data_IF_392362602166
#
_entry.id   IF_392362602166
#
_cell.length_a   1.000
_cell.length_b   1.000
_cell.length_c   1.000
_cell.angle_alpha   90.00
_cell.angle_beta   90.00
_cell.angle_gamma   90.00
#
_symmetry.space_group_name_H-M   'P 1'
#
loop_
_entity.id
_entity.type
_entity.pdbx_description
1 polymer ?
#
# COMPACT_ATOMS: atom_id res chain seq x y z
N UNK A 1 6.52 7.33 54.26
CA UNK A 1 4.96 7.43 53.27
C UNK A 1 5.63 7.75 51.90
N UNK A 2 7.22 8.03 51.27
CA UNK A 2 6.76 8.61 50.40
C UNK A 2 7.25 6.96 49.61
N UNK A 3 7.79 6.06 50.33
CA UNK A 3 7.69 4.73 49.08
C UNK A 3 6.65 3.96 48.96
N UNK A 4 5.89 3.72 49.46
CA UNK A 4 4.26 3.20 49.60
C UNK A 4 3.82 3.92 48.37
N UNK A 5 3.47 5.20 48.52
CA UNK A 5 2.97 5.98 47.57
C UNK A 5 3.71 5.59 46.21
N UNK A 6 4.97 6.02 46.24
CA UNK A 6 6.12 5.30 45.11
C UNK A 6 5.65 4.06 44.41
N UNK A 7 5.55 3.22 45.67
CA UNK A 7 5.20 1.16 45.42
C UNK A 7 3.29 1.55 44.62
N UNK A 8 2.85 2.25 45.24
CA UNK A 8 1.49 2.29 45.07
C UNK A 8 1.15 2.63 43.30
N UNK A 9 1.98 3.96 42.91
CA UNK A 9 2.08 4.48 41.84
C UNK A 9 2.70 3.87 40.32
N UNK A 10 3.69 2.65 41.02
CA UNK A 10 4.55 2.34 39.62
C UNK A 10 3.28 1.13 39.67
N UNK A 11 2.65 0.44 40.89
CA UNK A 11 1.70 -0.28 40.62
C UNK A 11 0.66 -0.14 39.81
N UNK A 12 0.21 1.18 40.20
CA UNK A 12 -1.04 1.62 38.96
C UNK A 12 -0.85 1.70 37.96
N UNK A 13 0.29 2.13 37.30
CA UNK A 13 0.91 2.85 36.26
C UNK A 13 1.07 1.42 35.22
N UNK A 14 1.30 0.08 35.74
CA UNK A 14 1.61 -1.11 35.10
C UNK A 14 0.28 -1.83 34.71
N UNK A 15 -0.15 -1.97 36.07
CA UNK A 15 -1.68 -2.51 35.84
C UNK A 15 -2.83 -1.92 34.68
N UNK A 16 -2.49 -0.67 35.32
CA UNK A 16 -3.90 0.31 34.53
C UNK A 16 -3.39 1.10 33.00
N UNK A 17 -2.65 0.17 32.34
CA UNK A 17 -1.99 0.55 30.88
C UNK A 17 -3.43 0.82 29.84
N UNK A 18 -2.97 1.74 28.82
CA UNK A 18 -4.38 1.88 27.98
C UNK A 18 -5.96 1.98 28.03
N UNK A 19 -6.93 1.27 27.83
CA UNK A 19 -8.16 1.54 28.09
C UNK A 19 -8.62 1.42 29.54
N UNK A 20 -7.79 0.72 30.51
CA UNK A 20 -8.02 0.52 31.78
C UNK A 20 -8.07 1.90 32.55
N UNK A 21 -7.02 2.37 32.20
CA UNK A 21 -6.82 3.89 33.42
C UNK A 21 -8.36 4.65 32.82
N UNK A 22 -8.61 5.21 32.21
CA UNK A 22 -9.66 6.03 31.99
C UNK A 22 -11.29 5.52 32.33
N UNK A 23 -11.31 4.21 32.34
CA UNK A 23 -12.51 3.44 33.33
C UNK A 23 -12.20 3.07 34.77
N UNK A 24 -11.33 3.43 34.91
CA UNK A 24 -10.55 3.08 36.76
C UNK A 24 -10.86 4.42 37.09
N UNK A 25 -10.49 6.00 36.54
CA UNK A 25 -10.71 6.92 37.13
C UNK A 25 -12.30 7.13 37.03
N UNK A 26 -13.38 7.12 35.86
CA UNK A 26 -14.35 7.13 35.57
C UNK A 26 -15.07 6.55 36.82
N UNK A 27 -15.09 4.72 37.02
CA UNK A 27 -15.47 4.23 37.90
C UNK A 27 -15.42 5.05 39.57
N UNK A 28 -13.89 5.43 39.72
CA UNK A 28 -13.76 6.20 40.66
C UNK A 28 -14.76 7.35 41.30
N UNK A 29 -14.34 7.65 40.42
CA UNK A 29 -15.47 9.23 40.31
C UNK A 29 -16.88 9.31 40.68
N UNK A 30 -17.55 8.33 40.17
CA UNK A 30 -18.81 8.01 40.19
C UNK A 30 -18.99 7.46 41.46
N UNK A 31 -18.23 6.59 41.72
CA UNK A 31 -18.72 5.47 42.87
C UNK A 31 -18.38 6.55 43.69
N UNK A 32 -17.38 7.41 44.04
CA UNK A 32 -17.29 8.10 45.33
C UNK A 32 -18.06 9.44 45.39
N UNK A 33 -18.43 9.99 44.44
CA UNK A 33 -19.16 11.12 44.61
C UNK A 33 -20.41 10.68 44.46
N UNK A 34 -21.13 9.27 43.84
CA UNK A 34 -22.22 9.11 43.95
C UNK A 34 -23.06 8.80 46.28
N UNK A 35 -21.59 8.50 46.31
CA UNK A 35 -21.14 8.03 47.71
C UNK A 35 -21.34 9.15 48.98
N UNK A 36 -20.41 10.46 48.09
CA UNK A 36 -20.91 11.91 49.33
C UNK A 36 -22.00 12.44 48.72
N UNK A 37 -22.43 12.19 47.21
CA UNK A 37 -23.88 12.92 47.26
C UNK A 37 -24.96 12.61 48.30
N UNK A 38 -24.57 10.57 48.67
CA UNK A 38 -25.43 10.15 49.83
C UNK A 38 -25.75 11.09 50.96
N UNK A 39 -24.99 11.66 50.94
CA UNK A 39 -24.40 11.88 52.42
C UNK A 39 -24.91 13.11 52.87
N UNK A 40 -25.03 14.20 52.02
CA UNK A 40 -24.56 15.61 51.68
C UNK A 40 -26.36 16.32 50.63
N UNK A 41 -26.96 15.48 50.53
CA UNK A 41 -27.97 15.59 50.28
C UNK A 41 -29.55 15.44 50.94
N UNK A 42 -30.89 16.00 51.18
CA UNK A 42 -31.75 15.55 52.00
C UNK A 42 -32.11 13.98 51.64
N UNK A 43 -32.18 13.29 52.61
CA UNK A 43 -33.02 12.11 52.47
C UNK A 43 -34.31 12.20 51.90
N UNK A 44 -34.19 11.60 50.29
CA UNK A 44 -35.24 11.30 49.51
C UNK A 44 -35.11 12.35 48.61
N UNK A 45 -34.05 12.70 47.68
CA UNK A 45 -33.51 13.53 47.03
C UNK A 45 -33.52 13.03 46.25
N UNK A 46 -34.41 12.76 44.34
CA UNK A 46 -34.41 12.56 43.31
C UNK A 46 -32.99 11.80 42.75
N UNK A 47 -32.31 13.05 42.60
CA UNK A 47 -30.92 13.18 42.45
C UNK A 47 -29.62 11.84 43.03
N UNK A 48 -30.22 11.25 44.22
CA UNK A 48 -29.00 10.12 44.95
C UNK A 48 -29.87 8.67 44.63
N UNK A 49 -30.75 9.21 44.04
CA UNK A 49 -31.38 7.35 43.53
C UNK A 49 -30.64 6.88 42.53
N UNK A 50 -29.92 5.71 42.34
CA UNK A 50 -29.62 4.83 41.45
C UNK A 50 -29.79 5.10 40.38
N UNK A 51 -30.99 5.04 39.83
CA UNK A 51 -31.58 5.42 38.40
C UNK A 51 -31.38 6.43 37.55
N UNK A 52 -31.10 8.11 38.63
CA UNK A 52 -30.81 8.90 38.23
C UNK A 52 -29.74 9.80 38.07
N UNK A 53 -28.87 8.84 39.44
CA UNK A 53 -27.59 9.97 39.39
C UNK A 53 -26.68 9.07 38.43
N UNK A 54 -26.94 8.13 38.01
CA UNK A 54 -25.75 7.92 36.66
C UNK A 54 -26.36 8.82 35.53
N UNK A 55 -27.41 9.18 35.47
CA UNK A 55 -27.60 9.80 34.32
C UNK A 55 -26.98 11.31 34.47
N UNK A 56 -27.51 11.86 35.64
CA UNK A 56 -26.74 13.24 35.86
C UNK A 56 -25.27 13.24 36.08
N UNK A 57 -24.34 11.94 36.41
CA UNK A 57 -23.17 12.02 36.33
C UNK A 57 -22.56 12.22 34.61
N UNK A 58 -22.98 11.32 34.10
CA UNK A 58 -22.89 10.94 32.61
C UNK A 58 -23.06 12.76 31.82
N UNK A 59 -24.45 13.41 32.39
CA UNK A 59 -24.76 14.53 31.46
C UNK A 59 -23.80 15.74 32.20
N UNK A 60 -23.52 15.80 33.12
CA UNK A 60 -22.48 16.69 33.87
C UNK A 60 -21.33 16.18 33.70
N UNK A 61 -20.83 15.44 33.34
CA UNK A 61 -19.47 14.88 33.11
C UNK A 61 -19.07 15.29 31.74
N UNK A 62 -20.03 14.83 30.50
CA UNK A 62 -20.51 14.85 29.11
C UNK A 62 -20.28 16.36 28.99
N UNK A 63 -20.69 17.72 29.92
CA UNK A 63 -20.79 19.18 30.05
C UNK A 63 -22.30 19.36 29.19
N UNK A 64 -22.94 18.55 28.95
CA UNK A 64 -24.58 18.45 28.26
C UNK A 64 -25.01 19.73 29.53
N UNK A 65 -25.39 19.38 30.85
CA UNK A 65 -25.98 19.83 31.50
C UNK A 65 -27.58 20.50 31.30
N UNK A 66 -28.81 19.03 31.01
CA UNK A 66 -29.89 19.43 30.78
C UNK A 66 -30.41 20.27 32.18
N UNK A 67 -30.39 20.34 33.31
CA UNK A 67 -30.62 20.57 34.32
C UNK A 67 -31.98 20.19 34.80
N UNK A 68 -31.92 18.78 34.24
CA UNK A 68 -33.21 17.96 34.97
C UNK A 68 -33.02 17.31 36.36
N UNK A 69 -31.84 17.17 37.02
CA UNK A 69 -30.96 16.70 37.89
C UNK A 69 -30.07 17.88 38.40
N UNK A 70 -29.76 18.22 39.53
CA UNK A 70 -28.88 18.86 40.39
C UNK A 70 -28.89 19.15 41.71
N UNK A 71 -27.99 19.10 42.11
CA UNK A 71 -27.82 19.64 43.80
C UNK A 71 -28.18 20.73 44.09
N UNK A 72 -28.90 20.35 45.29
CA UNK A 72 -29.88 21.32 45.97
C UNK A 72 -29.05 22.15 46.95
N UNK A 73 -28.31 21.49 48.04
CA UNK A 73 -27.78 21.36 49.08
C UNK A 73 -25.79 22.58 48.67
N UNK A 74 -25.76 22.83 49.73
CA UNK A 74 -24.22 23.55 49.65
C UNK A 74 -23.54 22.55 49.38
N UNK A 75 -23.38 21.16 50.45
CA UNK A 75 -22.29 20.31 49.82
C UNK A 75 -22.61 19.71 48.83
N UNK A 76 -24.17 19.32 48.37
CA UNK A 76 -24.21 18.76 46.60
C UNK A 76 -23.49 19.61 45.52
N UNK A 77 -23.73 20.74 45.86
CA UNK A 77 -22.76 21.86 44.94
C UNK A 77 -21.56 21.70 44.87
N UNK A 78 -20.77 21.27 46.16
CA UNK A 78 -19.58 21.18 46.65
C UNK A 78 -19.02 19.53 45.35
N UNK A 79 -20.18 18.61 45.98
CA UNK A 79 -19.49 17.40 45.17
C UNK A 79 -20.08 17.19 43.24
N UNK A 80 -21.06 18.61 43.63
CA UNK A 80 -21.15 18.67 41.86
C UNK A 80 -19.89 19.09 40.92
N UNK A 81 -19.09 20.31 41.71
CA UNK A 81 -17.74 20.30 41.89
C UNK A 81 -16.84 19.52 41.11
N UNK A 82 -17.23 18.18 42.36
CA UNK A 82 -16.02 17.22 42.00
C UNK A 82 -16.34 16.47 40.53
N UNK A 83 -17.81 16.34 40.55
CA UNK A 83 -18.25 15.51 39.43
C UNK A 83 -17.65 16.22 38.27
N UNK A 84 -17.81 17.66 38.00
CA UNK A 84 -17.56 18.23 37.08
C UNK A 84 -15.78 18.27 36.45
N UNK A 85 -15.16 18.18 37.74
CA UNK A 85 -13.54 18.55 37.69
C UNK A 85 -12.96 16.66 37.18
N UNK A 86 -13.75 15.48 37.89
CA UNK A 86 -13.07 14.36 37.64
C UNK A 86 -14.43 14.15 36.26
N UNK A 87 -15.07 14.60 35.89
CA UNK A 87 -15.74 14.40 34.61
C UNK A 87 -14.99 14.73 33.58
N UNK A 88 -14.29 15.97 33.37
CA UNK A 88 -13.72 16.79 32.60
C UNK A 88 -11.92 15.77 32.50
N UNK A 89 -11.80 15.50 33.65
CA UNK A 89 -10.24 14.20 33.60
C UNK A 89 -10.54 13.27 32.65
N UNK A 90 -11.79 12.29 33.58
CA UNK A 90 -11.73 11.25 32.72
C UNK A 90 -11.94 11.42 30.98
N UNK A 91 -13.08 12.57 30.98
CA UNK A 91 -13.32 12.38 29.20
C UNK A 91 -11.46 12.75 28.12
N UNK A 92 -10.86 13.41 28.96
CA UNK A 92 -9.45 14.25 28.79
C UNK A 92 -8.60 12.78 28.80
N UNK A 93 -8.65 11.72 29.07
CA UNK A 93 -7.57 10.66 29.59
C UNK A 93 -8.87 9.73 27.81
N UNK A 94 -9.95 9.68 28.05
CA UNK A 94 -10.58 9.00 26.98
C UNK A 94 -10.31 9.33 25.53
N UNK A 95 -10.46 10.72 25.55
CA UNK A 95 -10.26 11.03 24.05
C UNK A 95 -8.24 11.46 23.50
N UNK A 96 -7.85 11.44 24.47
CA UNK A 96 -6.04 11.08 24.78
C UNK A 96 -5.84 9.13 24.43
N UNK A 97 -6.53 8.26 24.89
CA UNK A 97 -6.18 7.11 24.93
C UNK A 97 -7.01 6.64 23.24
N UNK A 98 -7.92 7.35 22.63
CA UNK A 98 -8.94 7.42 21.23
C UNK A 98 -7.47 7.61 20.07
N UNK A 99 -7.40 8.95 20.47
CA UNK A 99 -6.18 9.85 19.79
C UNK A 99 -5.13 8.88 19.71
N UNK A 100 -4.54 8.09 20.58
CA UNK A 100 -3.24 7.39 20.82
C UNK A 100 -3.70 6.10 20.29
N UNK A 101 -4.78 5.46 19.78
CA UNK A 101 -5.10 4.35 19.39
C UNK A 101 -5.12 4.66 18.01
N UNK A 102 -5.59 5.32 17.47
CA UNK A 102 -5.64 5.81 15.77
C UNK A 102 -4.19 6.56 15.93
N UNK A 103 -3.21 6.70 16.33
CA UNK A 103 -1.22 6.99 15.82
C UNK A 103 -1.12 5.85 16.07
N UNK A 104 -0.92 4.98 16.95
CA UNK A 104 -0.09 4.02 16.64
C UNK A 104 -1.04 2.25 15.63
N UNK A 105 -1.97 3.19 14.70
CA UNK A 105 -2.47 1.74 13.90
C UNK A 105 -1.41 2.90 12.69
N UNK A 106 -1.73 4.14 12.26
CA UNK A 106 -0.89 4.69 11.35
C UNK A 106 0.43 4.49 11.60
N UNK A 107 1.00 4.85 12.48
CA UNK A 107 2.58 4.88 12.99
C UNK A 107 2.89 3.27 12.79
N UNK A 108 1.96 2.12 12.60
CA UNK A 108 2.58 0.75 12.11
C UNK A 108 2.51 1.01 11.00
N UNK A 109 1.67 1.26 10.02
CA UNK A 109 1.30 1.31 8.59
C UNK A 109 2.59 2.26 7.84
N UNK A 110 2.86 2.94 8.42
CA UNK A 110 3.68 4.22 8.23
C UNK A 110 5.21 3.35 8.20
N UNK A 111 5.91 2.33 9.39
CA UNK A 111 6.77 1.75 9.72
C UNK A 111 6.67 0.36 8.52
N UNK A 112 5.77 -0.15 7.70
CA UNK A 112 5.41 -1.28 6.92
C UNK A 112 5.67 -2.32 7.58
N UNK A 113 5.38 -2.61 8.94
CA UNK A 113 5.26 -3.92 10.23
C UNK A 113 3.45 -4.49 9.97
N UNK A 114 2.57 -3.97 9.21
CA UNK A 114 1.15 -4.73 9.40
C UNK A 114 1.15 -5.05 7.93
N UNK A 115 0.58 -6.53 7.92
CA UNK A 115 0.59 -7.50 6.84
C UNK A 115 -1.08 -6.11 5.86
N UNK A 116 -0.39 -6.30 4.89
CA UNK A 116 -1.68 -5.98 3.44
C UNK A 116 -2.77 -7.21 3.71
N UNK A 117 -3.98 -6.36 2.74
CA UNK A 117 -4.69 -6.99 2.27
C UNK A 117 -4.96 -6.77 1.07
N UNK A 118 -3.97 -7.36 0.04
CA UNK A 118 -4.41 -6.52 -1.55
C UNK A 118 -4.17 -7.68 -2.05
N UNK A 119 -4.65 -7.54 -3.20
CA UNK A 119 -4.93 -9.23 -4.51
C UNK A 119 -4.82 -8.44 -5.83
N UNK A 120 -4.43 -8.79 -6.82
CA UNK A 120 -4.50 -8.18 -8.33
C UNK A 120 -3.41 -7.05 -8.58
N UNK A 121 -1.99 -6.87 -7.38
CA UNK A 121 -1.46 -6.12 -7.28
C UNK A 121 -0.32 -6.02 -7.48
N UNK A 122 1.11 -5.19 -7.92
CA UNK A 122 2.27 -5.36 -8.20
C UNK A 122 2.87 -5.36 -6.79
N UNK A 123 3.90 -6.23 -6.86
CA UNK A 123 4.84 -6.26 -5.37
C UNK A 123 6.28 -5.85 -6.20
N UNK A 124 6.47 -4.62 -5.52
CA UNK A 124 7.81 -3.82 -5.83
C UNK A 124 8.97 -4.43 -4.90
N UNK A 125 10.27 -5.12 -4.68
CA UNK A 125 11.06 -5.49 -4.23
C UNK A 125 12.28 -4.66 -3.95
N UNK A 126 12.68 -4.02 -3.30
CA UNK A 126 13.57 -3.24 -3.41
C UNK A 126 13.12 -1.54 -3.33
N UNK A 127 13.52 -0.59 -2.43
CA UNK A 127 14.14 0.72 -2.93
C UNK A 127 14.94 1.62 -2.88
N UNK A 128 14.80 2.04 -3.66
CA UNK A 128 16.18 3.30 -4.48
C UNK A 128 15.45 4.56 -4.70
N UNK A 129 16.25 5.06 -3.77
CA UNK A 129 15.72 7.07 -3.88
C UNK A 129 15.61 7.32 -5.61
N UNK A 130 14.98 7.90 -5.51
CA UNK A 130 14.27 8.83 -7.19
C UNK A 130 14.16 7.73 -7.99
N UNK A 131 14.65 6.48 -8.24
CA UNK A 131 14.33 5.15 -9.31
C UNK A 131 12.88 4.88 -8.96
N UNK A 132 12.63 4.04 -7.56
CA UNK A 132 11.83 3.39 -7.29
C UNK A 132 10.41 4.67 -7.18
N UNK A 133 10.62 4.93 -6.85
CA UNK A 133 9.38 6.36 -6.89
C UNK A 133 9.08 6.48 -8.76
N UNK A 134 10.01 6.47 -9.30
CA UNK A 134 9.84 6.91 -10.90
C UNK A 134 8.81 5.35 -11.68
N UNK A 135 9.46 4.25 -11.17
CA UNK A 135 8.81 3.01 -11.09
C UNK A 135 6.92 2.82 -11.01
N UNK A 136 7.02 3.63 -9.51
CA UNK A 136 5.80 2.96 -8.92
C UNK A 136 4.98 4.25 -9.69
N UNK A 137 5.53 5.77 -9.91
CA UNK A 137 4.45 6.13 -10.61
C UNK A 137 4.76 5.54 -11.94
N UNK A 138 4.80 5.11 -12.63
CA UNK A 138 4.88 4.33 -13.78
C UNK A 138 3.57 3.14 -14.04
N UNK A 139 4.00 2.52 -12.88
CA UNK A 139 2.77 1.66 -12.62
C UNK A 139 1.60 1.74 -12.29
N UNK A 140 1.66 3.04 -11.16
CA UNK A 140 -0.24 3.82 -10.73
C UNK A 140 -0.71 4.64 -11.97
N UNK A 141 0.08 4.78 -13.08
CA UNK A 141 -0.57 6.70 -13.64
C UNK A 141 -1.71 5.83 -14.33
N UNK A 142 -1.90 4.90 -14.42
CA UNK A 142 -3.21 4.41 -14.95
C UNK A 142 -4.27 4.10 -13.83
N UNK A 143 -4.01 4.33 -13.37
CA UNK A 143 -5.01 4.18 -11.82
C UNK A 143 -5.32 2.21 -11.55
N UNK A 144 -4.71 1.63 -12.47
CA UNK A 144 -5.06 0.36 -12.42
C UNK A 144 -4.45 -0.76 -11.69
N UNK A 145 -3.62 -0.29 -11.09
CA UNK A 145 -2.65 -0.89 -9.67
C UNK A 145 -2.60 -0.61 -8.77
N UNK A 146 -2.59 -1.53 -7.19
CA UNK A 146 -1.73 -1.05 -6.43
C UNK A 146 -0.46 -1.09 -6.32
N UNK A 147 0.33 -0.80 -5.27
CA UNK A 147 1.66 -1.18 -5.21
C UNK A 147 1.93 -1.50 -3.74
N UNK A 148 2.92 -2.76 -3.66
CA UNK A 148 3.09 -3.57 -2.39
C UNK A 148 4.72 -3.11 -2.45
N UNK A 149 5.21 -1.79 -1.89
CA UNK A 149 6.64 -1.14 -1.68
C UNK A 149 7.41 -2.24 -0.20
N UNK A 150 8.17 -2.88 -0.87
CA UNK A 150 8.98 -3.85 -0.06
C UNK A 150 9.95 -3.12 0.40
N UNK A 151 10.81 -2.74 0.99
CA UNK A 151 11.90 -2.38 1.13
C UNK A 151 13.08 -2.84 2.58
N UNK A 152 14.23 -2.41 2.43
CA UNK A 152 14.94 -3.16 3.82
C UNK A 152 14.46 -2.60 4.99
N UNK A 153 15.35 -3.30 6.09
CA UNK A 153 15.11 -2.67 7.83
C UNK A 153 16.07 -1.29 7.79
N UNK A 154 16.49 -0.77 6.71
CA UNK A 154 17.38 1.08 6.70
C UNK A 154 16.38 1.75 6.38
N UNK A 155 15.58 1.10 5.82
CA UNK A 155 14.32 2.43 5.21
C UNK A 155 13.29 2.46 6.43
N UNK A 156 13.54 3.25 6.98
CA UNK A 156 12.48 3.39 8.79
C UNK A 156 11.48 3.64 8.38
N UNK A 157 10.55 4.52 7.65
CA UNK A 157 9.21 4.73 7.27
C UNK A 157 8.50 5.00 6.13
N UNK A 158 8.05 4.52 5.32
CA UNK A 158 7.19 4.77 4.12
C UNK A 158 7.50 6.12 3.53
N UNK A 159 8.77 5.90 2.12
CA UNK A 159 8.74 6.73 1.57
C UNK A 159 7.67 7.67 1.10
N UNK A 160 6.79 6.66 0.42
CA UNK A 160 5.65 7.63 -0.40
C UNK A 160 4.21 7.46 0.40
N UNK A 161 4.68 8.29 1.38
CA UNK A 161 3.21 8.03 2.16
C UNK A 161 1.78 9.19 1.75
N UNK A 162 1.65 9.71 1.13
CA UNK A 162 1.21 10.87 0.39
C UNK A 162 0.26 9.53 -0.71
N UNK A 163 0.63 8.96 -1.32
CA UNK A 163 0.21 8.33 -2.27
C UNK A 163 -0.44 6.88 -1.91
N UNK A 164 -2.14 7.17 -2.29
CA UNK A 164 -2.67 6.13 -1.62
C UNK A 164 -2.36 4.63 -2.19
N UNK A 165 -2.45 4.60 -3.57
CA UNK A 165 -2.37 3.36 -4.33
C UNK A 165 -0.89 2.45 -3.87
N UNK A 166 -0.19 3.14 -2.87
CA UNK A 166 1.18 2.51 -2.46
C UNK A 166 1.30 2.49 -0.71
N UNK A 167 1.11 0.91 -0.82
CA UNK A 167 1.77 0.11 0.89
C UNK A 167 2.66 -0.04 1.30
N UNK A 168 3.64 -0.07 1.94
CA UNK A 168 4.76 -0.23 2.33
C UNK A 168 4.31 -1.19 3.77
N UNK A 169 5.95 -2.20 3.17
CA UNK A 169 6.51 -3.35 4.13
C UNK A 169 7.76 -3.47 3.97
N UNK A 170 8.35 -3.72 5.47
CA UNK A 170 9.42 -3.32 5.76
C UNK A 170 10.48 -4.95 6.28
N UNK A 171 10.99 -4.95 5.77
CA UNK A 171 12.08 -6.33 6.40
C UNK A 171 13.10 -6.69 6.06
N UNK A 172 13.40 -7.88 6.01
CA UNK A 172 14.38 -8.66 4.70
C UNK A 172 13.51 -9.23 4.27
N UNK A 173 14.22 -8.54 2.95
CA UNK A 173 13.39 -9.12 1.32
C UNK A 173 13.52 -10.55 1.33
N UNK A 174 14.17 -11.19 1.75
CA UNK A 174 14.39 -12.93 1.24
C UNK A 174 13.49 -13.82 2.72
N UNK A 175 12.96 -13.35 3.31
CA UNK A 175 11.84 -13.81 4.57
C UNK A 175 10.42 -13.93 4.16
N UNK A 176 10.27 -15.00 4.59
CA UNK A 176 8.64 -15.33 4.24
C UNK A 176 7.38 -14.95 5.10
N UNK A 177 7.98 -13.85 5.89
CA UNK A 177 6.96 -13.02 6.68
C UNK A 177 6.80 -11.53 5.97
N UNK A 178 8.01 -11.03 5.08
CA UNK A 178 7.60 -10.10 4.42
C UNK A 178 6.97 -10.90 2.84
N UNK A 179 7.07 -11.88 2.42
CA UNK A 179 6.12 -11.97 1.33
C UNK A 179 4.62 -12.77 1.58
N UNK A 180 4.35 -13.15 3.14
CA UNK A 180 2.72 -13.02 3.61
C UNK A 180 2.73 -11.75 3.85
N UNK A 181 3.27 -10.88 4.53
CA UNK A 181 2.44 -9.43 4.84
C UNK A 181 2.37 -8.13 3.29
N UNK A 182 3.32 -9.08 2.72
CA UNK A 182 3.52 -8.39 0.61
C UNK A 182 2.10 -8.76 0.38
N UNK A 183 1.54 -10.19 0.69
CA UNK A 183 0.59 -10.97 0.28
C UNK A 183 0.94 -11.62 -1.34
N UNK A 184 1.95 -11.90 -1.78
CA UNK A 184 2.27 -12.22 -2.84
C UNK A 184 1.93 -13.43 -3.41
N UNK A 185 0.92 -14.24 -2.56
CA UNK A 185 0.53 -15.27 -2.98
C UNK A 185 -0.64 -14.86 -3.85
N UNK A 186 -1.12 -13.52 -3.67
CA UNK A 186 -2.53 -13.36 -4.47
C UNK A 186 -1.53 -12.14 -5.44
N UNK A 187 -0.55 -11.62 -5.25
CA UNK A 187 -0.07 -11.07 -6.83
C UNK A 187 -0.17 -11.12 -7.99
N UNK A 188 -0.01 -10.08 -8.75
CA UNK A 188 -0.25 -10.39 -10.07
C UNK A 188 1.52 -10.28 -10.89
N UNK A 189 2.12 -9.67 -10.31
CA UNK A 189 3.70 -9.27 -10.77
C UNK A 189 4.58 -8.94 -9.54
N UNK A 190 5.76 -9.34 -9.42
CA UNK A 190 6.54 -9.09 -8.54
C UNK A 190 7.88 -8.74 -9.59
N UNK A 191 8.13 -7.04 -9.20
CA UNK A 191 9.53 -6.65 -10.03
C UNK A 191 10.39 -6.46 -8.74
N UNK A 192 11.49 -7.09 -9.03
CA UNK A 192 12.54 -7.00 -8.25
C UNK A 192 13.64 -6.14 -8.42
N UNK A 193 14.24 -5.34 -7.61
CA UNK A 193 15.35 -4.60 -7.68
C UNK A 193 16.20 -4.34 -6.34
N UNK A 194 17.10 -5.33 -6.14
CA UNK A 194 17.57 -5.48 -5.17
C UNK A 194 19.22 -4.71 -4.98
N UNK A 195 20.03 -5.04 -3.86
CA UNK A 195 20.76 -3.98 -3.81
C UNK A 195 22.61 -4.72 -4.89
N UNK A 196 22.37 -5.93 -5.42
CA UNK A 196 23.33 -6.69 -6.35
C UNK A 196 22.07 -7.74 -7.12
N UNK A 197 23.05 -8.68 -7.88
CA UNK A 197 22.66 -9.86 -8.84
C UNK A 197 22.25 -10.82 -7.79
N UNK A 198 23.25 -11.13 -6.57
CA UNK A 198 22.56 -12.29 -5.75
C UNK A 198 21.80 -12.09 -4.58
N UNK A 199 21.26 -10.95 -4.23
CA UNK A 199 20.75 -10.60 -3.63
C UNK A 199 18.71 -10.67 -4.09
N UNK A 200 19.07 -10.19 -5.68
CA UNK A 200 17.85 -10.14 -6.63
C UNK A 200 17.86 -11.86 -7.01
N UNK A 201 18.41 -12.55 -7.27
CA UNK A 201 18.34 -13.91 -7.00
C UNK A 201 17.66 -14.74 -5.55
N UNK A 202 18.46 -14.44 -4.58
CA UNK A 202 17.92 -14.52 -3.53
C UNK A 202 16.27 -13.87 -3.08
N UNK A 203 15.72 -12.88 -3.57
CA UNK A 203 14.72 -12.71 -3.50
C UNK A 203 13.79 -13.31 -4.20
N UNK A 204 14.15 -13.38 -5.40
CA UNK A 204 13.41 -14.96 -6.76
C UNK A 204 13.43 -15.96 -5.97
N UNK A 205 14.06 -16.61 -5.35
CA UNK A 205 13.93 -17.86 -5.10
C UNK A 205 12.87 -17.62 -3.64
N UNK A 206 12.69 -16.79 -2.63
CA UNK A 206 11.73 -16.60 -1.50
C UNK A 206 10.45 -15.98 -2.45
N UNK A 207 9.97 -16.15 -3.70
CA UNK A 207 8.79 -15.48 -4.13
C UNK A 207 8.46 -16.67 -4.82
N UNK A 208 9.42 -17.38 -6.01
CA UNK A 208 8.97 -18.61 -6.19
C UNK A 208 8.29 -19.87 -5.29
N UNK A 209 9.27 -19.63 -4.26
CA UNK A 209 8.45 -20.43 -2.94
C UNK A 209 7.43 -20.04 -2.83
N UNK A 210 6.74 -18.63 -2.94
CA UNK A 210 5.51 -18.40 -2.17
C UNK A 210 4.66 -18.33 -2.95
N UNK A 211 4.97 -18.29 -4.42
CA UNK A 211 3.93 -18.28 -5.18
C UNK A 211 4.42 -18.68 -6.84
N UNK A 212 5.35 -19.87 -6.75
CA UNK A 212 5.60 -20.08 -8.23
C UNK A 212 5.16 -19.64 -10.12
N UNK A 213 3.54 -19.82 -9.49
CA UNK A 213 2.84 -18.92 -11.04
C UNK A 213 2.98 -17.34 -11.26
N UNK A 214 4.12 -17.03 -10.19
CA UNK A 214 3.62 -15.39 -10.36
C UNK A 214 4.58 -15.31 -11.67
N UNK A 215 4.37 -13.86 -12.40
CA UNK A 215 4.98 -13.04 -13.38
C UNK A 215 6.18 -12.33 -12.51
N UNK A 216 7.44 -12.49 -12.91
CA UNK A 216 8.58 -11.80 -12.11
C UNK A 216 9.14 -11.53 -13.50
N UNK A 217 9.77 -10.14 -12.72
CA UNK A 217 10.66 -9.19 -13.65
C UNK A 217 11.75 -8.89 -12.77
N UNK A 218 13.29 -9.38 -13.03
CA UNK A 218 14.36 -8.90 -12.08
C UNK A 218 15.08 -7.98 -12.83
N UNK A 219 15.23 -6.70 -12.13
CA UNK A 219 16.30 -6.27 -12.36
C UNK A 219 17.74 -7.21 -11.98
N UNK A 220 18.64 -6.64 -13.13
CA UNK A 220 20.20 -7.45 -13.06
C UNK A 220 21.19 -6.32 -13.46
N UNK A 221 22.28 -6.42 -12.90
CA UNK A 221 23.17 -5.70 -13.47
C UNK A 221 24.33 -6.45 -14.20
N UNK A 222 24.11 -7.43 -14.15
CA UNK A 222 24.81 -8.94 -15.50
C UNK A 222 23.57 -9.41 -16.19
N UNK A 223 23.22 -9.42 -17.45
CA UNK A 223 22.29 -10.07 -17.97
C UNK A 223 22.95 -11.64 -18.05
N UNK A 224 24.19 -11.59 -17.87
CA UNK A 224 24.76 -13.53 -18.15
C UNK A 224 23.95 -13.96 -16.68
N UNK A 225 23.50 -13.50 -15.61
CA UNK A 225 22.49 -13.61 -14.73
C UNK A 225 21.08 -14.59 -14.94
N UNK A 226 20.74 -14.05 -16.02
CA UNK A 226 19.35 -14.65 -16.66
C UNK A 226 19.04 -15.84 -16.14
N UNK A 227 20.48 -16.67 -16.49
CA UNK A 227 19.97 -17.81 -16.44
C UNK A 227 20.26 -18.74 -15.09
N UNK A 228 20.47 -18.17 -14.65
CA UNK A 228 20.29 -18.70 -12.68
C UNK A 228 19.21 -18.16 -12.01
N UNK A 229 18.68 -17.04 -12.75
CA UNK A 229 17.32 -16.74 -12.91
C UNK A 229 16.12 -17.51 -13.16
N UNK A 230 16.12 -17.87 -14.56
CA UNK A 230 15.53 -19.20 -15.08
C UNK A 230 16.02 -20.85 -14.67
N UNK A 231 16.51 -21.06 -13.75
CA UNK A 231 16.48 -22.29 -13.10
C UNK A 231 15.89 -21.94 -11.96
N UNK A 232 15.19 -20.89 -10.92
CA UNK A 232 14.38 -20.37 -9.99
C UNK A 232 12.66 -20.49 -10.88
N UNK A 233 13.25 -19.18 -11.63
CA UNK A 233 11.98 -19.23 -12.44
C UNK A 233 11.60 -19.54 -13.86
N UNK A 234 11.06 -20.08 -14.38
CA UNK A 234 11.50 -20.20 -16.08
C UNK A 234 10.58 -19.30 -16.91
N UNK A 235 9.98 -18.56 -16.18
CA UNK A 235 8.97 -17.49 -16.69
C UNK A 235 9.46 -15.63 -16.43
N UNK A 236 11.18 -15.79 -15.42
CA UNK A 236 11.59 -14.71 -15.22
C UNK A 236 11.65 -13.76 -16.38
N UNK A 237 11.59 -12.77 -16.21
CA UNK A 237 11.93 -11.70 -17.28
C UNK A 237 12.68 -10.23 -16.31
N UNK A 238 13.91 -10.73 -17.12
CA UNK A 238 15.53 -10.25 -16.58
C UNK A 238 15.48 -8.90 -17.23
N UNK A 239 16.01 -8.32 -16.81
CA UNK A 239 15.89 -6.64 -17.31
C UNK A 239 17.09 -5.88 -16.87
N UNK A 240 18.09 -5.21 -17.55
CA UNK A 240 19.30 -4.36 -17.45
C UNK A 240 18.69 -3.07 -16.74
N UNK A 241 19.13 -2.83 -15.49
CA UNK A 241 18.32 -1.47 -14.61
C UNK A 241 19.07 -0.74 -15.57
N UNK A 242 20.60 -0.62 -16.11
CA UNK A 242 21.35 0.03 -16.90
C UNK A 242 21.75 -0.42 -18.65
N UNK A 243 21.55 0.67 -19.45
CA UNK A 243 21.04 0.16 -20.55
C UNK A 243 22.41 0.84 -21.13
N UNK A 244 23.86 0.62 -21.05
CA UNK A 244 25.02 1.27 -21.49
C UNK A 244 24.95 1.49 -23.24
N UNK A 245 24.12 0.98 -23.77
CA UNK A 245 23.92 0.53 -25.04
C UNK A 245 23.73 2.33 -25.74
N UNK A 246 22.63 2.81 -24.85
CA UNK A 246 21.98 4.00 -25.14
C UNK A 246 23.09 5.26 -24.85
N UNK A 247 23.60 5.26 -24.63
CA UNK A 247 25.36 6.18 -24.41
C UNK A 247 25.96 6.14 -25.93
N UNK A 248 25.95 4.82 -26.77
CA UNK A 248 26.66 4.68 -27.70
C UNK A 248 26.19 4.81 -28.98
N UNK A 249 24.40 4.41 -28.78
CA UNK A 249 23.38 4.64 -29.53
C UNK A 249 23.31 5.99 -29.70
N UNK A 250 23.34 7.16 -28.43
CA UNK A 250 22.71 8.92 -28.39
C UNK A 250 24.14 9.60 -29.30
N UNK A 251 25.38 8.37 -28.58
CA UNK A 251 27.00 9.19 -29.53
C UNK A 251 26.70 8.91 -31.28
N UNK A 252 25.89 7.87 -31.64
CA UNK A 252 25.83 7.66 -33.26
C UNK A 252 25.00 8.51 -33.65
N UNK A 253 23.75 9.00 -33.05
CA UNK A 253 22.78 9.12 -33.72
C UNK A 253 21.64 10.10 -33.02
N UNK A 254 22.41 10.93 -32.34
CA UNK A 254 21.96 12.18 -31.69
C UNK A 254 20.21 12.20 -30.95
N UNK A 255 19.85 12.16 -30.43
CA UNK A 255 18.10 12.19 -29.87
C UNK A 255 17.73 11.40 -30.14
N UNK A 256 18.17 10.20 -30.14
CA UNK A 256 17.21 8.76 -30.08
C UNK A 256 17.10 8.04 -28.44
N UNK A 257 17.84 8.58 -27.40
CA UNK A 257 17.54 8.80 -25.98
C UNK A 257 16.41 9.27 -25.62
N UNK A 258 15.89 10.43 -26.88
CA UNK A 258 14.50 10.98 -26.64
C UNK A 258 13.63 10.22 -27.16
N UNK A 259 13.60 9.47 -28.41
CA UNK A 259 12.76 8.82 -28.68
C UNK A 259 12.36 7.67 -27.73
N UNK A 260 13.10 6.51 -27.29
CA UNK A 260 13.59 5.94 -26.05
C UNK A 260 12.55 6.01 -24.62
N UNK A 261 13.22 7.04 -23.89
CA UNK A 261 12.66 8.48 -22.89
C UNK A 261 11.01 8.23 -23.31
N UNK A 262 10.47 8.68 -24.31
CA UNK A 262 9.04 8.80 -24.44
C UNK A 262 8.20 7.55 -24.99
N UNK A 263 8.50 6.92 -25.74
CA UNK A 263 8.31 5.34 -25.79
C UNK A 263 8.57 4.08 -24.29
N UNK A 264 9.26 4.87 -23.36
CA UNK A 264 9.05 4.27 -22.00
C UNK A 264 8.06 4.79 -21.08
N UNK A 265 7.83 5.97 -21.08
CA UNK A 265 6.65 6.74 -20.22
C UNK A 265 5.67 6.83 -20.58
N UNK A 266 4.80 6.57 -19.48
CA UNK A 266 3.42 6.86 -19.50
C UNK A 266 2.88 8.03 -19.97
N UNK A 267 3.59 8.67 -19.61
CA UNK A 267 3.20 10.28 -20.07
C UNK A 267 3.63 10.74 -21.55
N UNK A 268 4.30 9.76 -22.39
CA UNK A 268 4.75 10.31 -23.31
C UNK A 268 3.62 10.26 -24.90
N UNK A 269 4.13 10.84 -26.35
CA UNK A 269 3.13 10.51 -27.17
C UNK A 269 2.86 9.87 -27.73
N UNK A 270 3.45 8.28 -27.86
CA UNK A 270 3.19 6.64 -27.99
C UNK A 270 3.99 6.18 -26.72
N UNK A 271 2.84 4.89 -26.79
CA UNK A 271 3.51 3.49 -25.74
C UNK A 271 4.07 2.76 -26.32
N UNK A 272 4.76 1.64 -26.36
CA UNK A 272 5.13 0.36 -26.08
C UNK A 272 3.77 -0.31 -26.00
N UNK A 273 3.15 -1.23 -26.96
CA UNK A 273 1.98 -2.72 -26.48
C UNK A 273 2.16 -3.60 -26.80
N UNK A 274 2.14 -4.54 -26.38
CA UNK A 274 1.83 -5.88 -27.11
C UNK A 274 0.28 -6.53 -27.51
N UNK A 275 -0.66 -7.44 -28.59
CA UNK A 275 -1.40 -8.15 -28.66
C UNK A 275 -1.18 -8.73 -28.92
N UNK A 276 -2.08 -10.07 -28.80
CA UNK A 276 -2.05 -11.54 -28.97
C UNK A 276 -3.15 -11.83 -30.15
N UNK A 277 -2.63 -12.30 -31.39
CA UNK A 277 -3.26 -12.09 -32.80
C UNK A 277 -4.86 -12.98 -32.33
N UNK A 278 -5.69 -12.30 -32.67
CA UNK A 278 -6.61 -13.43 -32.17
C UNK A 278 -7.31 -14.26 -33.29
N UNK A 279 -7.92 -15.62 -33.52
CA UNK A 279 -8.50 -16.66 -34.35
C UNK A 279 -9.39 -15.41 -35.27
N UNK A 280 -9.05 -15.42 -36.54
CA UNK A 280 -9.67 -14.58 -37.64
C UNK A 280 -9.38 -13.25 -37.78
N UNK A 281 -7.81 -12.81 -37.38
CA UNK A 281 -8.11 -11.39 -37.69
C UNK A 281 -7.93 -10.96 -39.07
N UNK A 282 -7.63 -11.92 -40.25
CA UNK A 282 -7.80 -11.49 -41.41
C UNK A 282 -6.80 -10.71 -41.91
N UNK A 283 -5.29 -10.93 -41.65
CA UNK A 283 -4.42 -10.11 -41.89
C UNK A 283 -3.13 -11.16 -41.84
N UNK A 284 -2.32 -11.36 -43.27
CA UNK A 284 -1.69 -12.56 -43.26
C UNK A 284 -0.26 -12.48 -43.30
N UNK A 285 0.25 -11.17 -43.29
CA UNK A 285 1.15 -10.53 -43.55
C UNK A 285 1.90 -9.79 -42.42
N UNK A 286 3.06 -9.35 -41.99
CA UNK A 286 3.68 -8.51 -41.38
C UNK A 286 3.52 -6.93 -42.13
N UNK A 287 3.53 -7.01 -43.22
CA UNK A 287 3.24 -5.75 -43.53
C UNK A 287 1.23 -5.49 -43.80
N UNK A 288 0.58 -6.61 -43.90
CA UNK A 288 -1.21 -6.42 -43.56
C UNK A 288 -1.30 -5.84 -42.35
N UNK A 289 -0.26 -6.35 -41.24
CA UNK A 289 -0.71 -6.14 -39.79
C UNK A 289 -0.11 -4.81 -40.00
N UNK A 290 1.06 -4.23 -40.56
CA UNK A 290 1.47 -2.71 -40.29
C UNK A 290 0.74 -1.83 -41.13
N UNK A 291 0.04 -2.49 -41.83
CA UNK A 291 -0.42 -0.95 -43.08
C UNK A 291 -2.07 -0.72 -42.59
N UNK A 292 -3.08 -2.22 -41.49
CA UNK A 292 -3.47 -2.07 -40.62
C UNK A 292 -3.47 -1.30 -39.24
N UNK A 293 -2.40 -1.36 -38.55
CA UNK A 293 -1.73 -0.90 -37.51
C UNK A 293 -2.15 0.41 -38.09
N UNK A 294 -1.24 1.12 -38.81
CA UNK A 294 -1.25 2.63 -39.46
C UNK A 294 -2.52 3.18 -39.94
N UNK A 295 -3.20 2.67 -41.03
CA UNK A 295 -4.44 3.31 -41.45
C UNK A 295 -5.46 3.72 -40.06
N UNK A 296 -5.77 2.22 -39.78
CA UNK A 296 -6.63 2.55 -38.67
C UNK A 296 -6.19 2.98 -37.25
N UNK A 297 -5.13 2.83 -36.35
CA UNK A 297 -4.97 3.05 -35.31
C UNK A 297 -3.65 4.42 -35.29
N UNK A 298 -3.09 4.37 -36.10
CA UNK A 298 -1.83 5.62 -36.24
C UNK A 298 -1.09 4.80 -35.42
N UNK A 299 -0.52 3.36 -35.47
CA UNK A 299 -0.23 2.60 -34.66
C UNK A 299 1.24 2.18 -35.51
N UNK A 300 2.22 1.72 -35.20
CA UNK A 300 3.89 1.09 -35.95
C UNK A 300 3.79 -0.33 -35.43
N UNK A 301 3.99 -1.02 -35.88
CA UNK A 301 4.26 -2.73 -35.62
C UNK A 301 5.74 -2.28 -35.27
N UNK A 302 6.23 -3.04 -34.24
CA UNK A 302 7.99 -2.84 -34.33
C UNK A 302 8.31 -4.62 -34.35
N UNK A 303 7.70 -5.35 -34.08
CA UNK A 303 8.21 -6.25 -33.96
C UNK A 303 7.21 -7.69 -33.57
N UNK A 304 7.57 -8.97 -33.78
CA UNK A 304 6.44 -10.39 -33.73
C UNK A 304 7.31 -11.27 -33.04
N UNK A 305 6.57 -11.82 -32.33
CA UNK A 305 7.32 -13.17 -31.42
C UNK A 305 6.17 -14.17 -31.60
N UNK A 306 6.67 -15.30 -32.17
CA UNK A 306 5.90 -16.55 -32.50
C UNK A 306 6.32 -17.79 -31.80
N UNK A 307 6.23 -18.86 -32.20
CA UNK A 307 7.11 -20.20 -31.77
C UNK A 307 8.83 -20.39 -31.82
N UNK A 308 8.87 -19.54 -32.88
CA UNK A 308 10.33 -19.31 -33.47
C UNK A 308 11.53 -18.28 -32.84
N UNK A 309 10.80 -17.48 -31.83
CA UNK A 309 11.05 -16.51 -31.10
C UNK A 309 11.06 -14.78 -31.79
N UNK A 310 11.50 -14.19 -30.69
CA UNK A 310 11.21 -12.85 -31.51
C UNK A 310 11.79 -12.27 -32.54
N UNK A 311 11.36 -11.59 -33.34
CA UNK A 311 12.13 -10.96 -34.65
C UNK A 311 11.63 -9.26 -34.69
N UNK A 312 12.30 -8.66 -34.07
CA UNK A 312 12.30 -7.18 -34.70
C UNK A 312 12.35 -6.79 -36.35
N UNK A 313 11.83 -5.83 -36.43
CA UNK A 313 11.73 -5.21 -38.12
C UNK A 313 11.82 -6.70 -39.31
N UNK A 314 10.74 -7.20 -39.06
CA UNK A 314 10.61 -8.52 -39.38
C UNK A 314 10.43 -8.14 -41.05
N UNK A 315 10.77 -9.20 -41.91
CA UNK A 315 10.42 -8.48 -43.47
C UNK A 315 8.88 -8.25 -43.83
N UNK A 316 8.31 -8.13 -44.76
CA UNK A 316 7.12 -7.19 -45.40
C UNK A 316 6.38 -8.46 -45.41
N UNK A 317 6.77 -9.94 -46.24
CA UNK A 317 5.79 -10.90 -46.33
C UNK A 317 6.18 -11.88 -45.23
N UNK A 318 6.62 -11.72 -44.02
CA UNK A 318 6.50 -12.50 -43.01
C UNK A 318 5.07 -13.31 -42.51
N UNK A 319 4.93 -14.05 -42.47
CA UNK A 319 3.42 -14.78 -41.93
C UNK A 319 3.13 -14.29 -40.53
N UNK A 320 1.95 -13.79 -40.40
CA UNK A 320 1.50 -13.64 -38.71
C UNK A 320 0.42 -14.32 -38.68
N UNK A 321 0.29 -15.68 -38.30
CA UNK A 321 -0.53 -16.27 -37.92
C UNK A 321 -1.33 -16.21 -36.55
N UNK A 322 -2.97 -16.81 -36.03
CA UNK A 322 -3.02 -16.42 -35.02
C UNK A 322 -2.50 -17.15 -34.01
N UNK A 323 -2.18 -16.16 -32.20
CA UNK A 323 -1.65 -16.36 -31.29
C UNK A 323 0.18 -15.97 -31.47
N UNK A 324 0.09 -15.01 -32.71
CA UNK A 324 1.64 -14.52 -32.90
C UNK A 324 1.01 -13.37 -32.14
N UNK A 325 2.08 -12.90 -31.16
CA UNK A 325 2.24 -11.84 -30.50
C UNK A 325 2.50 -10.49 -31.14
N UNK A 326 2.16 -9.45 -31.20
CA UNK A 326 2.85 -8.22 -31.80
C UNK A 326 3.05 -7.18 -31.22
N UNK A 327 4.01 -6.55 -31.42
CA UNK A 327 4.45 -5.43 -30.41
C UNK A 327 4.53 -4.33 -31.22
N UNK A 328 3.85 -3.17 -30.76
CA UNK A 328 3.40 -1.78 -31.41
C UNK A 328 3.56 -0.79 -30.34
N UNK A 329 3.89 0.45 -31.05
CA UNK A 329 3.69 1.85 -30.81
C UNK A 329 2.24 2.43 -30.99
N UNK A 330 1.92 2.81 -30.37
CA UNK A 330 0.91 3.64 -29.97
C UNK A 330 0.52 4.38 -29.41
N UNK A 331 -0.46 5.52 -29.03
CA UNK A 331 -0.83 6.76 -28.68
C UNK A 331 -1.67 5.81 -27.33
N UNK A 332 -2.31 4.83 -27.28
CA UNK A 332 -3.30 4.56 -26.79
C UNK A 332 -3.20 2.57 -27.00
N UNK A 333 -3.43 1.97 -26.29
CA UNK A 333 -3.30 0.48 -25.93
C UNK A 333 -5.17 -0.05 -27.08
N UNK A 334 -4.79 -0.62 -28.38
CA UNK A 334 -5.65 -1.13 -29.07
C UNK A 334 -6.13 -2.00 -28.34
N UNK A 335 -8.06 -2.36 -28.06
CA UNK A 335 -8.39 -3.01 -27.86
C UNK A 335 -8.62 -4.11 -28.37
N UNK A 336 -8.47 -5.41 -27.72
CA UNK A 336 -8.68 -6.50 -28.57
C UNK A 336 -9.86 -6.97 -29.20
N UNK A 337 -10.82 -6.68 -28.58
CA UNK A 337 -12.40 -7.25 -28.43
C UNK A 337 -13.24 -6.49 -29.06
N UNK A 338 -12.60 -5.05 -30.17
CA UNK A 338 -13.40 -4.42 -31.49
C UNK A 338 -12.54 -4.39 -32.61
N UNK A 339 -13.01 -6.22 -33.44
CA UNK A 339 -12.73 -6.00 -34.59
C UNK A 339 -13.05 -4.70 -35.40
N UNK A 340 -12.17 -4.18 -36.15
CA UNK A 340 -12.90 -2.68 -37.29
C UNK A 340 -13.99 -3.04 -37.77
N UNK A 341 -15.30 -2.52 -37.73
CA UNK A 341 -16.79 -2.90 -38.63
C UNK A 341 -16.11 -2.61 -40.20
N UNK A 342 -16.19 -3.56 -40.90
CA UNK A 342 -16.01 -3.66 -42.06
C UNK A 342 -16.98 -2.68 -42.90
N UNK A 343 -16.21 -1.54 -43.54
CA UNK A 343 -16.60 -0.24 -44.04
C UNK A 343 -16.18 -0.86 -45.45
#
# INVERSE_FOLDING_TARGET
VPFLVYRLSRFLRVRLRGWRLPLAVASFVFLSSWLAMSLVEPPGSEIVQPGTYWWYFVVTSATVGYGDFFPTSTGGRIVGLYVIVGGIVTLTLLFTQLANALQSVRGKRLRGVVALDLSDHVVLFGYWPGRSERIVAELTADGRFQVALCAWDDVPENPLPDQPAVHFVRGDLTHEDVMTRACVQRARTAVIDGRDDNETLAIAVAIDHANPDLHLVAAVRDLGRRENLRYVNPGVQAVQWHMPFLLSEEANDPGITQIYNDLMSSGGHGNTYSMRVPAGFGHATFGDCQTWFGRTHGATVLAVRDSDGLVVSPSWDRPVPAGTTLYYVAAARIDEQRPAARR
#
